data_IF_685596562611
#
_entry.id   IF_685596562611
#
_cell.length_a   1.000
_cell.length_b   1.000
_cell.length_c   1.000
_cell.angle_alpha   90.00
_cell.angle_beta   90.00
_cell.angle_gamma   90.00
#
_symmetry.space_group_name_H-M   'P 1'
#
loop_
_entity.id
_entity.type
_entity.pdbx_description
1 polymer ?
#
# COMPACT_ATOMS: atom_id res chain seq x y z
N UNK A 1 -12.12 13.45 28.51
CA UNK A 1 -13.89 13.26 28.03
C UNK A 1 -14.37 11.35 27.56
N UNK A 2 -15.03 11.31 27.23
CA UNK A 2 -16.20 10.59 27.12
C UNK A 2 -16.17 10.15 25.78
N UNK A 3 -16.50 9.18 25.28
CA UNK A 3 -17.22 9.36 23.71
C UNK A 3 -18.61 9.90 23.46
N UNK A 4 -19.31 9.88 24.62
CA UNK A 4 -20.69 10.49 24.53
C UNK A 4 -20.39 12.06 24.58
N UNK A 5 -19.40 12.79 25.47
CA UNK A 5 -19.22 14.51 25.38
C UNK A 5 -18.85 14.63 24.18
N UNK A 6 -17.67 13.79 23.19
CA UNK A 6 -17.26 14.42 22.25
C UNK A 6 -18.80 14.21 21.14
N UNK A 7 -19.60 13.63 20.98
CA UNK A 7 -20.50 13.80 20.26
C UNK A 7 -21.78 15.07 20.53
N UNK A 8 -21.72 14.57 22.23
CA UNK A 8 -22.71 16.44 22.21
C UNK A 8 -22.11 17.71 22.33
N UNK A 9 -20.82 17.60 22.26
CA UNK A 9 -20.49 18.95 21.69
C UNK A 9 -20.46 19.00 20.25
N UNK A 10 -19.93 18.13 19.69
CA UNK A 10 -20.16 17.90 17.86
C UNK A 10 -21.41 18.42 17.43
N UNK A 11 -22.85 18.14 18.35
CA UNK A 11 -23.80 18.45 17.91
C UNK A 11 -24.50 19.62 17.90
N UNK A 12 -23.65 20.41 18.96
CA UNK A 12 -24.05 21.80 18.84
C UNK A 12 -23.24 22.55 17.50
N UNK A 13 -22.20 21.88 16.75
CA UNK A 13 -21.93 22.62 15.39
C UNK A 13 -22.67 22.47 14.58
N UNK A 14 -22.85 23.29 13.54
CA UNK A 14 -23.75 23.34 11.96
C UNK A 14 -23.05 22.26 11.47
N UNK A 15 -23.99 21.41 10.33
CA UNK A 15 -23.24 20.35 9.76
C UNK A 15 -22.40 20.49 9.10
N UNK A 16 -22.00 21.42 8.41
CA UNK A 16 -20.76 21.86 7.26
C UNK A 16 -19.70 21.66 8.39
N UNK A 17 -19.44 22.68 9.69
CA UNK A 17 -18.37 22.40 10.08
C UNK A 17 -18.22 21.04 11.10
N UNK A 18 -19.35 20.20 11.62
CA UNK A 18 -18.92 19.21 11.98
C UNK A 18 -18.40 18.21 11.03
N UNK A 19 -18.72 18.22 9.45
CA UNK A 19 -17.66 18.15 8.52
C UNK A 19 -16.12 17.60 8.65
N UNK A 20 -15.78 19.36 8.82
CA UNK A 20 -14.77 19.99 8.82
C UNK A 20 -14.18 19.34 9.49
N UNK A 21 -14.53 19.05 11.21
CA UNK A 21 -14.08 18.44 11.84
C UNK A 21 -13.84 16.68 11.96
N UNK A 22 -14.80 16.25 11.37
CA UNK A 22 -14.37 15.03 11.11
C UNK A 22 -13.47 15.12 10.16
N UNK A 23 -13.17 15.33 8.98
CA UNK A 23 -12.02 15.53 8.05
C UNK A 23 -10.57 15.53 8.60
N UNK A 24 -10.65 16.70 9.66
CA UNK A 24 -8.89 17.32 9.95
C UNK A 24 -8.88 16.29 11.34
N UNK A 25 -9.45 15.57 11.96
CA UNK A 25 -10.12 14.37 13.01
C UNK A 25 -8.89 13.26 11.92
N UNK A 26 -10.01 12.38 11.14
CA UNK A 26 -9.14 11.64 10.03
C UNK A 26 -7.95 12.14 9.64
N UNK A 27 -7.82 13.30 8.90
CA UNK A 27 -6.38 13.40 8.82
C UNK A 27 -5.17 12.85 9.78
N UNK A 28 -5.94 13.80 10.90
CA UNK A 28 -4.72 12.95 12.46
C UNK A 28 -4.59 11.89 12.45
N UNK A 29 -5.55 10.74 12.23
CA UNK A 29 -5.52 9.58 12.07
C UNK A 29 -4.56 8.95 11.16
N UNK A 30 -4.23 9.55 10.01
CA UNK A 30 -3.75 9.49 8.85
C UNK A 30 -2.11 9.77 8.87
N UNK A 31 -2.11 10.53 9.77
CA UNK A 31 -0.40 11.36 9.82
C UNK A 31 0.01 10.32 11.18
N UNK A 32 -1.07 10.30 12.24
CA UNK A 32 -0.21 9.41 13.08
C UNK A 32 0.02 7.89 12.11
N UNK A 33 -0.94 7.18 11.15
CA UNK A 33 -0.43 5.77 10.85
C UNK A 33 0.61 6.36 10.24
N UNK A 34 1.09 6.92 9.55
CA UNK A 34 1.86 7.34 8.67
C UNK A 34 3.28 7.12 9.55
N UNK A 35 3.13 7.96 10.75
CA UNK A 35 4.52 7.96 11.74
C UNK A 35 4.65 6.42 12.38
N UNK A 36 3.94 5.68 12.52
CA UNK A 36 3.54 4.22 13.14
C UNK A 36 4.19 3.51 11.72
N UNK A 37 3.74 3.67 10.92
CA UNK A 37 4.53 3.07 9.15
C UNK A 37 5.55 3.49 8.97
N UNK A 38 6.58 3.90 9.88
CA UNK A 38 7.88 4.56 9.44
C UNK A 38 8.05 3.80 7.65
N UNK A 39 8.36 4.59 6.95
CA UNK A 39 8.71 4.29 5.85
C UNK A 39 10.20 3.60 5.71
N UNK A 40 9.78 2.25 5.52
CA UNK A 40 10.88 1.39 5.02
C UNK A 40 12.00 1.82 5.00
N UNK A 41 13.17 1.57 6.08
CA UNK A 41 14.42 2.23 5.82
C UNK A 41 14.59 1.69 4.24
N UNK A 42 15.95 2.52 3.54
CA UNK A 42 16.49 1.84 2.32
C UNK A 42 16.88 0.58 2.44
N UNK A 43 17.38 0.15 3.48
CA UNK A 43 18.11 -1.31 3.93
C UNK A 43 16.75 -2.57 4.05
N UNK A 44 15.67 -2.50 4.31
CA UNK A 44 14.44 -2.87 4.48
C UNK A 44 13.90 -3.19 3.83
N UNK A 45 13.50 -2.07 2.34
CA UNK A 45 12.58 -1.70 1.76
C UNK A 45 13.50 -2.55 0.50
N UNK A 46 14.85 -2.50 0.15
CA UNK A 46 15.94 -3.88 -0.55
C UNK A 46 15.44 -5.04 0.01
N UNK A 47 16.00 -5.45 0.82
CA UNK A 47 15.68 -6.50 1.54
C UNK A 47 14.24 -7.16 1.47
N UNK A 48 12.87 -6.75 1.70
CA UNK A 48 11.76 -7.15 0.84
C UNK A 48 11.56 -6.93 -0.45
N UNK A 49 12.36 -6.25 -1.07
CA UNK A 49 12.11 -6.20 -2.93
C UNK A 49 13.20 -7.63 -3.38
N UNK A 50 14.16 -8.10 -2.59
CA UNK A 50 15.45 -8.73 -2.88
C UNK A 50 14.35 -10.10 -2.46
N UNK A 51 13.55 -10.10 -1.29
CA UNK A 51 13.25 -11.58 -1.07
C UNK A 51 11.79 -11.98 -1.98
N UNK A 52 11.29 -11.07 -2.31
CA UNK A 52 10.13 -10.61 -3.67
C UNK A 52 10.73 -11.51 -4.52
N UNK A 53 11.64 -10.80 -5.24
CA UNK A 53 12.53 -11.53 -6.67
C UNK A 53 13.21 -12.45 -6.81
N UNK A 54 13.91 -13.26 -5.48
CA UNK A 54 14.21 -14.71 -5.22
C UNK A 54 12.80 -15.31 -5.15
N UNK A 55 11.68 -15.03 -4.60
CA UNK A 55 10.46 -15.85 -4.47
C UNK A 55 10.06 -15.51 -5.97
N UNK A 56 9.77 -15.17 -7.05
CA UNK A 56 9.16 -14.97 -8.07
C UNK A 56 10.20 -15.50 -9.16
N UNK A 57 11.14 -15.76 -8.86
CA UNK A 57 12.47 -16.61 -9.89
C UNK A 57 12.21 -17.55 -10.40
N UNK A 58 11.50 -18.58 -9.67
CA UNK A 58 11.06 -19.86 -10.86
C UNK A 58 10.21 -19.62 -11.80
N UNK A 59 9.33 -18.42 -11.00
CA UNK A 59 8.18 -18.17 -12.11
C UNK A 59 8.33 -17.93 -13.54
N UNK A 60 9.85 -16.86 -13.49
CA UNK A 60 10.22 -16.33 -14.43
C UNK A 60 11.26 -17.28 -15.38
N UNK A 61 11.71 -18.07 -15.06
CA UNK A 61 12.52 -19.30 -15.79
C UNK A 61 11.57 -19.57 -16.48
N UNK A 62 13.02 -19.96 -17.42
CA UNK A 62 12.68 -20.89 -18.62
C UNK A 62 11.57 -21.80 -18.29
N UNK A 63 10.31 -22.32 -19.39
CA UNK A 63 9.43 -22.82 -19.21
C UNK A 63 8.62 -23.07 -17.77
N UNK A 64 8.93 -21.60 -17.02
CA UNK A 64 8.06 -21.18 -16.02
C UNK A 64 6.48 -20.62 -16.41
N UNK A 65 5.28 -20.58 -15.39
CA UNK A 65 4.27 -20.37 -15.59
C UNK A 65 4.21 -18.70 -16.63
N UNK A 66 5.33 -17.89 -16.30
CA UNK A 66 5.03 -16.90 -17.01
C UNK A 66 5.95 -16.67 -18.38
N UNK A 67 6.62 -17.43 -18.12
CA UNK A 67 7.46 -17.74 -20.04
C UNK A 67 6.99 -18.49 -20.88
N UNK A 68 6.01 -19.55 -20.36
CA UNK A 68 5.54 -20.55 -20.90
C UNK A 68 5.18 -20.10 -22.30
N UNK A 69 4.40 -18.56 -22.88
CA UNK A 69 4.24 -18.28 -24.12
C UNK A 69 5.65 -17.94 -24.78
N UNK A 70 6.36 -17.48 -24.16
CA UNK A 70 7.64 -16.55 -25.12
C UNK A 70 8.56 -17.74 -25.12
N UNK A 71 8.46 -18.67 -24.84
CA UNK A 71 9.31 -19.67 -25.77
C UNK A 71 8.63 -20.35 -27.10
N UNK A 72 7.18 -20.14 -27.07
CA UNK A 72 6.21 -19.73 -28.34
C UNK A 72 6.74 -19.17 -29.49
N UNK A 73 7.31 -18.12 -28.91
CA UNK A 73 7.68 -16.72 -29.77
C UNK A 73 8.63 -16.61 -30.22
N UNK A 74 9.77 -17.54 -30.17
CA UNK A 74 10.75 -17.89 -30.74
C UNK A 74 10.98 -18.48 -32.06
N UNK A 75 10.64 -17.20 -32.92
CA UNK A 75 10.79 -17.21 -34.61
C UNK A 75 12.25 -17.57 -34.96
N UNK A 76 12.82 -18.65 -34.78
CA UNK A 76 14.01 -18.56 -35.76
C UNK A 76 14.45 -17.47 -36.72
N UNK A 77 15.15 -16.44 -36.61
CA UNK A 77 14.99 -15.25 -38.25
C UNK A 77 16.40 -15.61 -38.67
N UNK A 78 16.47 -16.70 -38.92
CA UNK A 78 18.28 -16.99 -39.68
C UNK A 78 18.03 -18.49 -40.20
N UNK A 79 17.53 -18.02 -41.47
CA UNK A 79 17.41 -18.83 -42.54
C UNK A 79 17.72 -18.58 -43.66
#
# INVERSE_FOLDING_TARGET
>A
MTRREILEELKKFPTTERITIIEAALHLIHENLQQIEQPLTKAEKKHRLTAAAEALLPVYSAGGELTAFTAIDHEDFHA
#
